data_IF_303440838901
#
_entry.id   IF_303440838901
#
_cell.length_a   1.000
_cell.length_b   1.000
_cell.length_c   1.000
_cell.angle_alpha   90.00
_cell.angle_beta   90.00
_cell.angle_gamma   90.00
#
_symmetry.space_group_name_H-M   'P 1'
#
loop_
_entity.id
_entity.type
_entity.pdbx_description
1 polymer ?
#
# COMPACT_ATOMS: atom_id res chain seq x y z
N UNK A 1 -1.95 -1.50 24.11
CA UNK A 1 -2.74 -1.93 25.15
C UNK A 1 -3.89 -2.15 24.06
N UNK A 2 -3.72 -2.00 23.02
CA UNK A 2 -4.38 -2.36 21.74
C UNK A 2 -3.24 -3.29 20.65
N UNK A 3 -3.08 -4.30 19.97
CA UNK A 3 -2.21 -5.42 19.02
C UNK A 3 -3.30 -4.90 17.65
N UNK A 4 -3.01 -4.56 16.78
CA UNK A 4 -3.68 -4.79 15.18
C UNK A 4 -2.77 -5.75 14.26
N UNK A 5 -3.81 -6.82 13.88
CA UNK A 5 -3.12 -8.00 12.84
C UNK A 5 -3.86 -7.70 11.73
N UNK A 6 -3.07 -6.45 10.02
CA UNK A 6 -3.95 -6.67 8.86
C UNK A 6 -3.36 -7.54 8.35
N UNK A 7 -1.95 -7.81 7.84
CA UNK A 7 -2.67 -9.05 6.76
C UNK A 7 -0.65 -9.40 7.36
N UNK A 8 -0.15 -10.77 6.55
CA UNK A 8 0.94 -11.17 6.79
C UNK A 8 1.22 -11.96 5.58
N UNK A 9 2.54 -11.55 4.45
CA UNK A 9 2.69 -11.56 3.13
C UNK A 9 3.82 -11.72 3.02
N UNK A 10 4.63 -12.29 1.91
CA UNK A 10 6.09 -12.65 1.59
C UNK A 10 7.02 -11.04 1.79
N UNK A 11 7.98 -11.33 2.97
CA UNK A 11 8.52 -10.26 3.20
C UNK A 11 9.30 -10.79 4.78
N UNK A 12 10.66 -10.55 4.39
CA UNK A 12 11.53 -10.40 5.55
C UNK A 12 11.57 -12.27 5.54
N UNK A 13 11.84 -12.52 4.88
CA UNK A 13 12.51 -14.35 4.82
C UNK A 13 13.65 -14.69 4.80
N UNK A 14 14.95 -13.27 3.84
CA UNK A 14 15.61 -13.33 4.55
C UNK A 14 16.57 -13.32 6.07
N UNK A 15 15.86 -12.78 6.95
CA UNK A 15 15.78 -13.23 8.10
C UNK A 15 14.75 -14.24 8.67
N UNK A 16 13.58 -14.28 8.67
CA UNK A 16 12.73 -15.44 9.15
C UNK A 16 12.98 -16.40 8.65
N UNK A 17 13.36 -16.95 7.46
CA UNK A 17 13.61 -18.43 6.52
C UNK A 17 12.38 -19.02 6.38
N UNK A 18 11.14 -18.64 6.82
CA UNK A 18 10.15 -19.41 6.14
C UNK A 18 8.95 -18.66 6.78
N UNK A 19 7.90 -18.34 6.20
CA UNK A 19 6.17 -17.75 6.41
C UNK A 19 6.07 -18.18 7.82
N UNK A 20 5.98 -19.54 8.22
CA UNK A 20 5.71 -20.10 9.81
C UNK A 20 6.64 -19.45 11.02
N UNK A 21 7.92 -18.95 10.59
CA UNK A 21 8.90 -18.43 11.28
C UNK A 21 8.46 -16.67 11.70
N UNK A 22 8.45 -16.29 11.02
CA UNK A 22 7.97 -14.78 10.54
C UNK A 22 6.35 -14.65 10.88
N UNK A 23 5.55 -15.58 11.18
CA UNK A 23 4.26 -15.47 11.64
C UNK A 23 4.42 -15.72 13.20
N UNK A 24 5.66 -16.47 13.46
CA UNK A 24 5.94 -16.81 14.74
C UNK A 24 6.33 -15.20 15.34
N UNK A 25 6.94 -15.06 15.14
CA UNK A 25 7.96 -13.57 15.43
C UNK A 25 6.60 -12.49 15.20
N UNK A 26 5.61 -12.53 14.68
CA UNK A 26 4.63 -11.86 14.86
C UNK A 26 3.88 -11.87 15.74
N UNK A 27 3.41 -13.30 16.14
CA UNK A 27 2.54 -13.86 17.28
C UNK A 27 2.63 -13.15 18.84
N UNK A 28 4.15 -13.08 18.92
CA UNK A 28 4.38 -12.90 20.11
C UNK A 28 4.04 -11.23 20.32
N UNK A 29 3.84 -10.28 19.94
CA UNK A 29 3.41 -9.13 19.94
C UNK A 29 1.74 -9.66 20.68
N UNK A 30 0.96 -10.33 20.27
CA UNK A 30 0.15 -10.83 20.89
C UNK A 30 -0.30 -11.80 22.01
N UNK A 31 0.67 -12.49 21.96
CA UNK A 31 1.17 -13.31 23.07
C UNK A 31 1.91 -12.98 24.46
N UNK A 32 2.05 -11.34 24.29
CA UNK A 32 3.07 -10.89 25.18
C UNK A 32 1.60 -9.70 26.02
N UNK A 33 0.90 -9.39 25.02
CA UNK A 33 -0.27 -8.14 25.05
C UNK A 33 -0.57 -8.21 26.44
N UNK A 34 -0.99 -9.08 27.37
CA UNK A 34 -1.34 -9.78 28.35
C UNK A 34 -0.36 -9.22 29.40
N UNK A 35 0.55 -8.87 29.11
CA UNK A 35 1.71 -9.34 30.14
C UNK A 35 2.02 -7.94 31.36
N UNK A 36 2.04 -6.82 30.50
CA UNK A 36 1.83 -5.67 31.45
C UNK A 36 1.07 -4.53 31.05
N UNK A 37 -0.06 -4.71 32.58
CA UNK A 37 -0.74 -3.52 33.04
C UNK A 37 -0.60 -2.40 33.97
N UNK A 38 -0.40 -1.33 33.13
CA UNK A 38 -0.11 -0.14 34.01
C UNK A 38 -1.54 0.69 34.59
N UNK A 39 -2.89 0.76 33.65
CA UNK A 39 -3.39 1.83 33.68
C UNK A 39 -4.96 1.43 33.97
N UNK A 40 -5.23 -0.14 34.08
CA UNK A 40 -6.60 -0.29 33.61
C UNK A 40 -7.47 -0.09 32.58
N UNK A 41 -7.04 0.02 31.58
CA UNK A 41 -7.40 0.17 30.27
C UNK A 41 -7.40 -1.86 29.89
N UNK A 42 -8.80 -1.22 28.73
CA UNK A 42 -8.66 -3.35 28.45
C UNK A 42 -7.70 -3.18 27.54
N UNK A 43 -7.27 -4.52 27.11
CA UNK A 43 -6.62 -4.96 26.48
C UNK A 43 -6.86 -6.02 25.57
N UNK A 44 -6.55 -5.60 24.15
CA UNK A 44 -7.89 -6.14 22.95
C UNK A 44 -6.52 -6.21 21.44
N UNK A 45 -6.86 -8.07 20.92
CA UNK A 45 -6.43 -8.13 20.33
C UNK A 45 -7.32 -7.58 18.70
N UNK A 46 -7.07 -6.71 17.98
CA UNK A 46 -7.77 -6.66 16.75
C UNK A 46 -7.66 -6.86 15.78
N UNK A 47 -8.06 -8.30 14.57
CA UNK A 47 -7.50 -9.31 13.74
C UNK A 47 -8.06 -9.61 12.67
N UNK A 48 -7.72 -8.84 11.81
CA UNK A 48 -8.24 -9.36 10.18
C UNK A 48 -8.67 -10.78 10.18
N UNK A 49 -9.97 -11.10 10.45
CA UNK A 49 -10.43 -12.60 10.08
C UNK A 49 -10.63 -13.48 8.76
N UNK A 50 -10.29 -12.62 8.07
CA UNK A 50 -10.39 -13.03 6.46
C UNK A 50 -8.49 -12.84 6.11
N UNK A 51 -7.54 -13.19 6.92
CA UNK A 51 -6.34 -13.67 6.54
C UNK A 51 -5.79 -15.20 7.48
N UNK A 52 -5.08 -15.46 6.40
CA UNK A 52 -5.10 -17.12 6.41
C UNK A 52 -4.85 -17.16 7.99
N UNK A 53 -3.54 -16.58 9.04
CA UNK A 53 -2.85 -16.84 9.97
C UNK A 53 -4.15 -16.38 11.02
N UNK A 54 -5.14 -15.51 10.92
CA UNK A 54 -6.33 -15.01 11.92
C UNK A 54 -6.31 -16.16 13.44
N UNK A 55 -6.06 -17.36 12.56
CA UNK A 55 -6.87 -18.54 14.12
C UNK A 55 -5.58 -18.45 14.91
N UNK A 56 -4.02 -18.51 14.07
CA UNK A 56 -2.89 -18.60 14.84
C UNK A 56 -2.77 -17.62 15.84
N UNK A 57 -3.07 -16.12 15.70
CA UNK A 57 -2.88 -14.89 16.40
C UNK A 57 -3.70 -15.09 17.57
N UNK A 58 -5.56 -15.19 17.05
CA UNK A 58 -6.26 -15.21 18.30
C UNK A 58 -6.50 -16.20 18.88
N UNK A 59 -5.60 -17.36 18.64
CA UNK A 59 -4.93 -18.31 19.80
C UNK A 59 -3.70 -18.07 20.16
N UNK A 60 -2.88 -17.32 20.07
CA UNK A 60 -1.82 -17.04 20.63
C UNK A 60 -1.77 -15.51 21.76
N UNK A 61 -3.48 -14.89 21.72
CA UNK A 61 -3.66 -13.83 22.90
C UNK A 61 -4.08 -14.67 23.56
N UNK A 62 -3.66 -14.18 24.82
CA UNK A 62 -4.99 -14.27 26.19
C UNK A 62 -5.91 -12.97 26.39
N UNK A 63 -5.89 -11.99 25.46
CA UNK A 63 -6.67 -11.10 25.54
C UNK A 63 -7.85 -11.26 24.74
N UNK A 64 -9.07 -9.93 24.90
CA UNK A 64 -10.02 -10.20 24.05
C UNK A 64 -9.66 -9.76 22.60
N UNK A 65 -10.46 -10.22 21.92
CA UNK A 65 -10.22 -10.73 20.23
C UNK A 65 -11.24 -10.33 19.61
N UNK A 66 -11.21 -8.80 18.95
CA UNK A 66 -11.96 -8.33 18.19
C UNK A 66 -11.64 -8.45 16.51
N UNK A 67 -12.44 -9.38 15.48
CA UNK A 67 -12.42 -9.44 14.37
C UNK A 67 -12.72 -8.21 13.78
N UNK A 68 -12.32 -8.34 12.23
CA UNK A 68 -12.91 -7.42 11.47
C UNK A 68 -12.46 -8.15 9.90
N UNK A 69 -13.36 -7.50 8.81
CA UNK A 69 -13.18 -8.51 7.65
C UNK A 69 -14.51 -8.28 6.84
N UNK A 70 -14.41 -8.67 5.52
CA UNK A 70 -15.61 -9.31 4.77
C UNK A 70 -16.79 -10.43 5.08
N UNK A 71 -15.69 -11.12 5.86
CA UNK A 71 -16.37 -12.94 6.07
C UNK A 71 -17.76 -12.52 7.24
N UNK A 72 -19.01 -13.22 7.38
CA UNK A 72 -20.30 -13.39 7.97
C UNK A 72 -19.85 -13.27 9.54
N UNK A 73 -18.65 -13.92 9.67
CA UNK A 73 -18.25 -13.99 11.32
C UNK A 73 -17.59 -12.65 12.07
N UNK A 74 -16.74 -12.10 11.07
CA UNK A 74 -16.45 -10.63 11.38
C UNK A 74 -17.25 -9.82 12.92
N UNK A 75 -16.93 -9.62 13.56
CA UNK A 75 -17.45 -8.46 14.77
C UNK A 75 -17.80 -7.16 14.02
N UNK A 76 -16.75 -7.03 13.47
CA UNK A 76 -16.63 -5.46 12.09
C UNK A 76 -16.41 -5.59 11.01
N UNK A 77 -17.70 -6.13 10.09
CA UNK A 77 -17.97 -6.18 9.30
C UNK A 77 -17.95 -5.04 7.65
N UNK A 78 -17.06 -5.23 6.50
CA UNK A 78 -17.99 -4.39 5.70
C UNK A 78 -19.00 -5.24 4.53
N UNK A 79 -19.44 -4.80 3.84
CA UNK A 79 -20.49 -5.00 2.86
C UNK A 79 -20.92 -4.23 1.83
N UNK A 80 -21.28 -4.23 0.74
CA UNK A 80 -21.75 -3.71 -0.46
C UNK A 80 -20.36 -2.82 -0.52
N UNK A 81 -18.98 -3.19 -0.93
CA UNK A 81 -18.58 -2.63 -1.44
C UNK A 81 -18.51 -2.00 -3.01
N UNK A 82 -18.34 -1.10 -3.10
CA UNK A 82 -18.34 -0.54 -4.49
C UNK A 82 -17.04 0.81 -4.48
N UNK A 83 -16.11 0.98 -6.05
CA UNK A 83 -15.70 1.81 -6.00
C UNK A 83 -16.26 2.47 -7.26
N UNK A 84 -16.19 4.15 -7.12
CA UNK A 84 -16.91 4.87 -8.37
C UNK A 84 -14.96 6.30 -8.09
N UNK A 85 -14.61 6.45 -9.21
CA UNK A 85 -13.97 7.35 -9.79
C UNK A 85 -12.98 7.10 -8.11
N UNK A 86 -12.45 8.11 -8.09
CA UNK A 86 -11.61 7.91 -6.97
C UNK A 86 -12.07 7.74 -5.26
N UNK A 87 -13.24 7.15 -5.25
CA UNK A 87 -13.92 7.04 -3.96
C UNK A 87 -14.26 5.48 -3.82
N UNK A 88 -14.24 4.99 -2.52
CA UNK A 88 -14.91 4.18 -2.27
C UNK A 88 -15.76 4.06 -0.95
N UNK A 89 -17.10 3.32 -1.32
CA UNK A 89 -18.69 3.40 -0.48
C UNK A 89 -18.45 2.12 -0.15
N UNK A 90 -19.66 1.58 0.71
CA UNK A 90 -19.93 0.16 1.41
C UNK A 90 -20.34 0.39 2.88
N UNK A 91 -21.17 -0.55 3.22
CA UNK A 91 -21.82 -0.62 4.61
C UNK A 91 -20.74 -0.88 5.71
N UNK A 92 -20.74 -0.56 6.99
CA UNK A 92 -19.67 -1.14 8.10
C UNK A 92 -21.43 -1.76 9.04
N UNK A 93 -20.96 -2.81 9.44
CA UNK A 93 -21.62 -3.75 10.56
C UNK A 93 -21.06 -3.83 11.70
N UNK A 94 -21.17 -3.22 12.96
CA UNK A 94 -21.12 -3.83 14.49
C UNK A 94 -22.05 -3.85 15.14
N UNK A 95 -22.23 -5.25 16.10
CA UNK A 95 -23.18 -4.75 16.96
C UNK A 95 -24.36 -4.79 16.35
N UNK A 96 -24.75 -5.33 15.45
CA UNK A 96 -26.07 -5.08 14.71
C UNK A 96 -26.38 -3.94 14.38
N UNK A 97 -25.54 -3.07 14.21
CA UNK A 97 -26.11 -1.82 13.25
C UNK A 97 -25.13 -1.94 11.94
N UNK A 98 -25.74 -1.45 11.48
CA UNK A 98 -25.38 -0.82 10.05
C UNK A 98 -25.49 0.39 9.65
N UNK A 99 -24.38 1.04 8.85
CA UNK A 99 -23.74 2.73 8.50
C UNK A 99 -23.09 3.05 7.22
N UNK A 100 -23.86 3.51 6.75
CA UNK A 100 -23.21 3.72 5.20
C UNK A 100 -21.82 4.66 5.57
N UNK A 101 -20.67 4.06 4.55
CA UNK A 101 -18.93 4.99 4.15
C UNK A 101 -18.93 5.21 2.88
N UNK A 102 -18.24 6.46 3.40
CA UNK A 102 -17.82 6.59 1.99
C UNK A 102 -16.00 7.08 2.89
N UNK A 103 -15.36 6.89 1.50
CA UNK A 103 -14.17 6.89 1.86
C UNK A 103 -13.39 7.54 0.52
N UNK A 104 -12.73 8.51 0.49
CA UNK A 104 -11.33 9.37 -0.46
C UNK A 104 -10.00 8.43 -1.06
N UNK A 105 -10.19 7.33 -1.65
CA UNK A 105 -9.81 5.63 -1.45
C UNK A 105 -10.01 4.92 -2.36
N UNK A 106 -9.41 4.46 -3.03
CA UNK A 106 -9.45 3.26 -3.60
C UNK A 106 -9.07 1.95 -2.98
N UNK A 107 -9.33 0.81 -3.76
CA UNK A 107 -8.89 -0.56 -3.34
C UNK A 107 -9.42 -1.17 -1.93
N UNK A 108 -9.47 -2.71 -1.89
CA UNK A 108 -10.18 -3.40 -1.03
C UNK A 108 -9.28 -3.29 0.40
N UNK A 109 -8.02 -3.20 0.25
CA UNK A 109 -7.25 -3.10 1.29
C UNK A 109 -7.25 -1.77 2.13
N UNK A 110 -7.52 -1.09 1.28
CA UNK A 110 -8.06 0.34 2.31
C UNK A 110 -9.59 0.08 3.22
N UNK A 111 -10.20 -0.54 2.67
CA UNK A 111 -11.62 -0.86 3.27
C UNK A 111 -10.66 -1.62 4.60
N UNK A 112 -10.38 -2.62 4.43
CA UNK A 112 -9.73 -3.44 5.96
C UNK A 112 -8.84 -2.55 6.80
N UNK A 113 -7.82 -1.53 5.76
CA UNK A 113 -7.61 -0.54 6.83
C UNK A 113 -8.71 0.36 7.61
N UNK A 114 -9.65 0.87 6.94
CA UNK A 114 -10.74 1.94 7.63
C UNK A 114 -11.63 0.51 9.11
N UNK A 115 -11.51 -0.63 8.26
CA UNK A 115 -12.77 -1.76 9.66
C UNK A 115 -11.59 -1.24 10.70
N UNK A 116 -10.06 -1.90 10.43
CA UNK A 116 -9.02 -1.63 11.46
C UNK A 116 -9.19 -0.57 12.95
N UNK A 117 -9.35 0.61 11.60
CA UNK A 117 -8.92 1.77 12.46
C UNK A 117 -10.37 2.25 13.10
N UNK A 118 -11.77 1.88 12.65
CA UNK A 118 -12.94 1.82 13.34
C UNK A 118 -13.00 1.16 14.79
N UNK A 119 -12.02 -0.54 14.64
CA UNK A 119 -11.93 -1.09 15.60
C UNK A 119 -11.22 -0.08 16.98
N UNK A 120 -10.14 0.26 16.54
CA UNK A 120 -9.19 0.77 17.34
C UNK A 120 -9.75 2.28 17.83
N UNK A 121 -10.67 2.67 17.51
CA UNK A 121 -11.41 4.09 17.56
C UNK A 121 -12.95 3.64 18.35
N UNK A 122 -12.82 2.62 18.31
CA UNK A 122 -14.39 1.88 19.31
C UNK A 122 -13.94 1.56 20.91
N UNK A 123 -12.87 0.89 20.88
CA UNK A 123 -12.37 0.13 22.04
C UNK A 123 -11.61 1.77 22.56
N UNK A 124 -11.33 2.66 22.17
CA UNK A 124 -11.00 4.55 22.81
C UNK A 124 -12.13 5.04 22.94
N UNK A 125 -13.20 4.24 23.06
CA UNK A 125 -14.16 5.31 23.15
C UNK A 125 -14.74 6.21 21.98
N UNK A 126 -14.78 5.84 20.91
CA UNK A 126 -14.92 6.87 20.40
C UNK A 126 -16.44 6.15 19.60
N UNK A 127 -17.62 6.93 19.46
CA UNK A 127 -18.58 5.42 18.55
C UNK A 127 -18.10 5.37 17.38
N UNK A 128 -19.13 3.91 16.81
CA UNK A 128 -18.73 3.72 15.16
C UNK A 128 -19.36 4.54 14.30
N UNK A 129 -21.00 5.85 14.59
CA UNK A 129 -21.42 6.76 14.15
C UNK A 129 -20.19 8.06 13.89
N UNK A 130 -19.40 8.52 15.19
CA UNK A 130 -18.35 9.83 15.28
C UNK A 130 -17.33 8.65 14.47
N UNK A 131 -16.82 8.03 14.26
CA UNK A 131 -15.65 7.48 13.53
C UNK A 131 -16.15 7.45 11.79
N UNK A 132 -17.12 6.88 11.58
CA UNK A 132 -17.61 6.95 10.12
C UNK A 132 -17.86 9.04 10.30
N UNK A 133 -18.64 9.58 10.91
CA UNK A 133 -18.58 10.88 10.35
C UNK A 133 -16.97 11.69 10.36
N UNK A 134 -16.40 11.36 11.04
CA UNK A 134 -14.73 11.70 10.82
C UNK A 134 -14.23 11.17 9.32
N UNK A 135 -14.36 9.88 9.43
CA UNK A 135 -13.92 9.27 7.90
C UNK A 135 -14.27 10.54 6.85
N UNK A 136 -15.19 11.14 6.51
CA UNK A 136 -15.75 11.43 5.77
C UNK A 136 -14.79 13.08 5.69
N UNK A 137 -13.74 13.24 6.36
CA UNK A 137 -13.11 14.37 6.44
C UNK A 137 -11.49 14.11 6.30
N UNK A 138 -11.51 12.57 6.09
CA UNK A 138 -9.76 12.22 6.39
C UNK A 138 -9.24 12.08 4.81
N UNK A 139 -8.47 12.64 4.79
CA UNK A 139 -7.58 13.54 3.17
C UNK A 139 -7.02 12.49 2.44
N UNK A 140 -6.75 10.99 3.23
CA UNK A 140 -6.12 9.76 2.78
C UNK A 140 -4.89 9.75 3.48
N UNK A 141 -4.14 8.82 3.36
CA UNK A 141 -2.74 8.48 3.57
C UNK A 141 -1.87 8.73 2.78
N UNK A 142 -1.21 9.97 2.71
CA UNK A 142 0.39 10.02 2.37
C UNK A 142 1.13 8.91 1.69
N UNK A 143 1.59 8.81 0.30
CA UNK A 143 2.30 7.53 -0.17
C UNK A 143 1.46 6.29 -0.25
N UNK A 144 0.19 6.63 0.18
CA UNK A 144 -0.74 5.58 -0.20
C UNK A 144 -1.86 5.48 -0.79
N UNK A 145 -1.73 5.33 -2.07
CA UNK A 145 -3.08 5.21 -3.21
C UNK A 145 -3.01 6.72 -3.25
N UNK A 146 -1.98 7.69 -3.45
CA UNK A 146 -2.17 9.37 -3.34
C UNK A 146 -2.27 10.05 -4.51
N UNK A 147 -3.10 10.33 -4.95
CA UNK A 147 -3.37 10.87 -6.09
C UNK A 147 -3.64 12.53 -6.18
N UNK A 148 -2.35 12.89 -7.29
CA UNK A 148 -1.50 14.10 -7.73
C UNK A 148 -2.53 14.82 -8.68
N UNK A 149 -2.93 16.11 -8.57
CA UNK A 149 -3.78 16.90 -8.99
C UNK A 149 -3.38 17.51 -9.45
N UNK A 150 -3.30 18.40 -10.79
CA UNK A 150 -2.78 18.91 -11.01
C UNK A 150 -3.43 20.08 -12.52
N UNK A 151 -4.46 19.59 -12.72
CA UNK A 151 -5.16 19.90 -13.78
C UNK A 151 -4.90 19.27 -14.95
N UNK A 152 -3.24 18.23 -14.66
CA UNK A 152 -3.72 16.65 -16.23
C UNK A 152 -4.57 16.10 -16.63
N UNK A 153 -4.87 15.50 -17.65
CA UNK A 153 -5.47 15.27 -18.20
C UNK A 153 -5.73 13.23 -17.70
N UNK A 154 -4.50 12.99 -17.33
CA UNK A 154 -4.14 11.91 -16.77
C UNK A 154 -4.24 11.72 -15.18
N UNK A 155 -4.21 10.44 -14.60
CA UNK A 155 -4.02 10.94 -13.15
C UNK A 155 -2.42 10.08 -13.08
N UNK A 156 -2.55 10.69 -11.43
CA UNK A 156 -0.85 10.79 -10.78
C UNK A 156 -1.52 9.79 -9.73
N UNK A 157 -0.62 8.41 -9.36
CA UNK A 157 -0.81 7.87 -7.90
C UNK A 157 0.29 7.53 -7.80
N UNK A 158 0.95 7.72 -5.95
CA UNK A 158 2.09 7.61 -5.37
C UNK A 158 1.75 6.37 -4.60
N UNK A 159 2.38 5.70 -4.32
CA UNK A 159 2.28 4.31 -3.55
C UNK A 159 3.68 3.63 -3.11
N UNK A 160 3.24 3.40 -1.54
CA UNK A 160 4.55 2.40 -1.34
C UNK A 160 4.65 1.60 -1.31
N UNK A 161 3.63 0.91 -2.39
CA UNK A 161 3.91 -0.48 -2.62
C UNK A 161 5.36 -1.48 -3.25
N UNK A 162 5.89 -1.85 -2.20
CA UNK A 162 7.68 -2.56 -2.69
C UNK A 162 7.87 -3.91 -2.77
N UNK A 163 6.38 -4.78 -2.32
CA UNK A 163 6.44 -5.76 -1.88
C UNK A 163 5.75 -6.58 -3.27
N UNK A 164 5.57 -7.68 -3.67
CA UNK A 164 4.91 -8.83 -5.06
C UNK A 164 3.79 -7.83 -4.55
N UNK A 165 2.93 -8.41 -3.23
CA UNK A 165 1.27 -8.65 -2.90
C UNK A 165 1.12 -6.66 -2.85
N UNK A 166 1.63 -6.01 -2.31
CA UNK A 166 1.55 -4.60 -2.40
C UNK A 166 1.49 -3.96 -3.65
N UNK A 167 2.01 -4.52 -4.53
CA UNK A 167 2.15 -4.19 -5.97
C UNK A 167 1.11 -4.60 -6.61
N UNK A 168 0.83 -6.22 -6.59
CA UNK A 168 0.02 -6.45 -7.21
C UNK A 168 -1.72 -5.69 -6.74
N UNK A 169 -2.15 -5.48 -5.49
CA UNK A 169 -3.17 -5.32 -5.24
C UNK A 169 -3.20 -3.64 -5.86
N UNK A 170 -2.35 -2.84 -5.73
CA UNK A 170 -2.39 -2.05 -6.29
C UNK A 170 -2.76 -2.14 -7.72
N UNK A 171 -2.17 -2.67 -8.47
CA UNK A 171 -2.51 -2.39 -9.68
C UNK A 171 -3.81 -3.53 -9.82
N UNK A 172 -3.65 -4.43 -9.64
CA UNK A 172 -5.40 -4.93 -9.74
C UNK A 172 -6.68 -4.20 -9.59
N UNK A 173 -6.51 -2.89 -8.66
CA UNK A 173 -7.46 -1.75 -7.99
C UNK A 173 -7.35 -0.78 -9.59
N UNK A 174 -6.12 -0.35 -9.93
CA UNK A 174 -5.96 0.60 -10.88
C UNK A 174 -6.25 -0.30 -12.33
N UNK A 175 -6.55 -1.51 -12.42
CA UNK A 175 -6.92 -2.26 -13.87
C UNK A 175 -8.75 -2.33 -13.15
N UNK A 176 -9.34 -1.88 -12.70
CA UNK A 176 -10.95 -1.44 -12.65
C UNK A 176 -11.12 -0.17 -12.76
N UNK A 177 -10.36 0.60 -12.46
CA UNK A 177 -10.57 2.16 -12.73
C UNK A 177 -10.22 2.40 -14.01
N UNK A 178 -9.14 1.53 -14.69
CA UNK A 178 -8.33 2.70 -15.51
C UNK A 178 -9.20 2.58 -16.89
N UNK A 179 -8.78 3.68 -17.61
CA UNK A 179 -9.51 4.16 -19.13
C UNK A 179 -8.69 4.09 -20.34
N UNK A 180 -7.34 3.94 -20.14
CA UNK A 180 -6.57 4.16 -21.16
C UNK A 180 -5.21 3.00 -20.41
N UNK A 181 -4.11 3.27 -20.04
CA UNK A 181 -2.72 2.50 -20.18
C UNK A 181 -2.92 2.89 -18.41
N UNK A 182 -2.76 1.97 -17.71
CA UNK A 182 -1.57 2.01 -16.36
C UNK A 182 0.70 1.45 -16.95
N UNK A 183 0.69 3.39 -16.27
CA UNK A 183 2.16 3.16 -16.55
C UNK A 183 3.11 3.08 -15.21
N UNK A 184 3.60 1.89 -15.00
CA UNK A 184 4.29 2.11 -13.48
C UNK A 184 5.45 2.44 -13.54
N UNK A 185 6.00 3.22 -12.73
CA UNK A 185 7.20 3.56 -12.41
C UNK A 185 7.53 3.15 -11.04
N UNK A 186 8.58 2.02 -10.93
CA UNK A 186 9.30 1.75 -9.78
C UNK A 186 10.57 0.97 -10.01
N UNK A 187 11.48 0.89 -8.64
CA UNK A 187 12.67 0.51 -8.61
C UNK A 187 12.32 -0.81 -7.48
N UNK A 188 13.48 -1.29 -6.56
CA UNK A 188 13.80 -2.06 -5.28
C UNK A 188 14.68 -1.71 -4.81
N UNK A 189 14.96 -1.72 -3.45
CA UNK A 189 15.75 -0.90 -2.58
C UNK A 189 17.25 -2.24 -2.95
N UNK A 190 18.77 -2.00 -2.88
CA UNK A 190 19.66 -2.72 -2.95
C UNK A 190 20.41 -2.72 -1.88
N UNK A 191 21.16 -3.70 -1.78
CA UNK A 191 22.15 -3.83 -0.60
C UNK A 191 21.39 -4.99 -0.05
N UNK A 192 21.84 -5.00 1.03
CA UNK A 192 21.46 -6.15 2.14
C UNK A 192 20.18 -6.42 2.21
N UNK A 193 18.96 -5.86 1.02
CA UNK A 193 17.61 -6.18 1.10
C UNK A 193 17.60 -7.52 0.38
N UNK A 194 15.95 -7.92 0.62
CA UNK A 194 15.42 -9.09 -0.20
C UNK A 194 15.66 -8.97 -1.42
N UNK A 195 16.39 -9.29 -2.17
CA UNK A 195 16.30 -9.23 -3.63
C UNK A 195 15.56 -10.40 -4.53
N UNK A 196 14.74 -11.94 -3.56
CA UNK A 196 14.63 -12.71 -3.47
C UNK A 196 13.21 -12.18 -4.58
N UNK A 197 12.32 -11.12 -4.10
CA UNK A 197 11.34 -10.92 -4.44
C UNK A 197 11.18 -10.16 -5.51
N UNK A 198 12.52 -9.87 -6.08
CA UNK A 198 12.45 -8.70 -7.58
C UNK A 198 11.87 -9.61 -9.16
N UNK A 199 12.07 -10.68 -9.25
CA UNK A 199 11.72 -11.47 -10.35
C UNK A 199 9.78 -11.98 -9.82
N UNK A 200 9.56 -11.56 -9.22
CA UNK A 200 7.79 -11.57 -8.56
C UNK A 200 7.69 -10.23 -9.02
N UNK A 201 8.08 -9.53 -8.59
CA UNK A 201 8.06 -8.01 -8.66
C UNK A 201 8.03 -7.58 -9.70
N UNK A 202 8.66 -8.08 -11.06
CA UNK A 202 8.73 -7.96 -12.26
C UNK A 202 7.96 -8.47 -12.93
N UNK A 203 7.16 -9.98 -12.80
CA UNK A 203 6.63 -10.67 -13.16
C UNK A 203 4.88 -9.99 -13.44
N UNK A 204 4.34 -9.52 -12.12
CA UNK A 204 3.40 -8.69 -11.57
C UNK A 204 3.40 -7.21 -12.35
N UNK A 205 4.61 -6.30 -12.21
CA UNK A 205 4.58 -5.35 -13.08
C UNK A 205 4.17 -5.49 -14.61
N UNK A 206 4.93 -6.39 -15.03
CA UNK A 206 4.79 -6.76 -16.65
C UNK A 206 4.00 -7.34 -17.34
N UNK A 207 2.58 -7.94 -16.47
CA UNK A 207 1.92 -8.68 -16.35
C UNK A 207 0.32 -7.92 -16.70
N UNK A 208 0.68 -6.45 -15.43
CA UNK A 208 -0.68 -5.85 -15.05
C UNK A 208 -0.47 -4.09 -15.62
N UNK A 209 0.41 -4.31 -16.18
CA UNK A 209 0.66 -2.62 -16.57
C UNK A 209 1.16 -2.80 -18.32
N UNK A 210 0.44 -1.40 -18.95
CA UNK A 210 0.74 -1.20 -20.48
C UNK A 210 1.95 -0.55 -20.54
N UNK A 211 2.75 -0.52 -19.35
CA UNK A 211 3.91 0.32 -19.50
C UNK A 211 4.72 0.15 -18.22
N UNK A 212 6.24 -0.06 -18.52
CA UNK A 212 6.78 -0.03 -17.04
C UNK A 212 8.50 0.87 -17.41
N UNK A 213 8.42 1.76 -16.33
CA UNK A 213 9.66 2.47 -15.75
C UNK A 213 10.57 2.01 -15.31
N UNK A 214 11.63 1.54 -15.23
CA UNK A 214 12.29 1.13 -13.84
C UNK A 214 13.58 2.19 -13.97
N UNK A 215 13.84 2.14 -12.80
CA UNK A 215 14.88 3.50 -11.85
C UNK A 215 14.88 3.22 -10.61
N UNK A 216 15.61 4.04 -10.00
CA UNK A 216 16.35 3.98 -8.61
C UNK A 216 15.66 4.15 -7.88
N UNK A 217 15.25 3.19 -6.77
CA UNK A 217 14.47 3.70 -5.27
C UNK A 217 15.73 3.66 -4.52
N UNK A 218 16.42 2.86 -3.30
CA UNK A 218 17.53 3.25 -2.76
C UNK A 218 18.62 2.02 -3.25
N UNK A 219 18.96 2.07 -4.04
CA UNK A 219 20.46 1.43 -4.52
C UNK A 219 21.45 0.96 -3.56
N UNK A 220 21.86 1.92 -2.74
CA UNK A 220 22.72 2.28 -1.67
C UNK A 220 23.91 1.28 -2.34
N UNK A 221 24.83 0.56 -2.69
CA UNK A 221 26.11 -0.06 -3.12
C UNK A 221 25.90 -0.79 -4.09
N UNK A 222 24.64 -1.54 -4.45
CA UNK A 222 24.35 -2.55 -5.45
C UNK A 222 24.14 -1.64 -6.87
N UNK A 223 25.00 -1.81 -7.89
CA UNK A 223 24.58 -1.45 -9.28
C UNK A 223 22.78 -1.77 -9.84
N UNK A 224 22.68 -0.39 -10.37
CA UNK A 224 21.55 -0.37 -10.60
C UNK A 224 20.78 -1.58 -11.75
N UNK A 225 22.15 -1.71 -13.00
CA UNK A 225 21.88 -3.03 -13.58
C UNK A 225 21.49 -4.26 -13.21
N UNK A 226 22.40 -4.69 -11.80
CA UNK A 226 21.97 -5.66 -11.32
C UNK A 226 20.51 -5.80 -10.54
N UNK A 227 19.95 -4.74 -9.72
CA UNK A 227 18.60 -4.52 -9.88
C UNK A 227 17.66 -4.38 -10.53
N UNK A 228 17.81 -3.60 -11.88
CA UNK A 228 16.93 -4.23 -12.94
C UNK A 228 16.83 -5.77 -13.70
N UNK A 229 18.28 -6.02 -13.88
CA UNK A 229 18.45 -7.56 -13.78
C UNK A 229 17.32 -8.89 -13.45
N UNK A 230 17.36 -8.51 -12.10
CA UNK A 230 16.69 -9.66 -10.83
C UNK A 230 15.26 -9.19 -11.15
N UNK A 231 14.79 -7.87 -11.64
CA UNK A 231 13.48 -7.45 -11.91
C UNK A 231 12.58 -8.09 -13.67
N UNK A 232 14.08 -7.59 -14.39
CA UNK A 232 13.67 -8.09 -15.45
C UNK A 232 13.44 -9.61 -15.48
N UNK A 233 14.07 -10.11 -14.93
CA UNK A 233 14.24 -11.69 -14.67
C UNK A 233 12.62 -12.17 -14.88
N UNK A 234 11.72 -11.98 -14.39
CA UNK A 234 10.33 -12.23 -14.00
C UNK A 234 9.62 -12.00 -15.36
N UNK A 235 9.63 -10.75 -15.96
CA UNK A 235 9.38 -10.56 -17.43
C UNK A 235 9.21 -11.56 -17.92
N UNK A 236 7.75 -12.47 -18.07
CA UNK A 236 7.03 -13.37 -18.84
C UNK A 236 6.15 -12.38 -20.23
N UNK A 237 6.01 -11.88 -19.97
CA UNK A 237 4.86 -10.84 -20.98
C UNK A 237 6.25 -9.78 -21.75
N UNK A 238 6.73 -10.49 -23.19
CA UNK A 238 7.26 -9.81 -23.79
C UNK A 238 6.89 -8.63 -24.85
N UNK A 239 6.24 -8.96 -24.91
CA UNK A 239 5.17 -7.38 -25.75
C UNK A 239 5.33 -5.92 -25.06
N UNK A 240 5.32 -5.80 -23.31
CA UNK A 240 4.93 -4.64 -22.49
C UNK A 240 6.38 -3.90 -23.01
N UNK A 241 6.55 -3.07 -23.03
CA UNK A 241 7.53 -1.90 -23.38
C UNK A 241 8.10 -1.26 -22.27
N UNK A 242 9.32 -1.32 -21.95
CA UNK A 242 9.74 -0.67 -20.87
C UNK A 242 11.12 0.36 -21.27
N UNK A 243 11.10 0.72 -20.09
CA UNK A 243 12.86 1.82 -20.39
C UNK A 243 13.37 1.53 -18.71
N UNK A 244 15.04 2.02 -18.40
CA UNK A 244 15.48 1.74 -17.71
C UNK A 244 15.92 3.33 -17.59
N UNK A 245 16.11 3.79 -16.38
CA UNK A 245 16.57 4.96 -16.28
C UNK A 245 16.77 5.72 -14.84
N UNK A 246 18.04 5.42 -15.02
CA UNK A 246 18.84 5.32 -13.49
C UNK A 246 18.43 6.92 -12.55
N UNK A 247 18.31 8.22 -12.90
CA UNK A 247 17.94 8.69 -12.34
C UNK A 247 16.63 8.96 -12.20
N UNK A 248 16.02 9.05 -10.78
CA UNK A 248 14.76 8.65 -10.04
C UNK A 248 13.67 9.86 -11.01
N UNK A 249 14.50 11.26 -10.85
CA UNK A 249 13.90 12.61 -11.57
C UNK A 249 13.62 12.50 -12.82
N UNK A 250 14.71 12.21 -13.78
CA UNK A 250 14.35 11.86 -14.64
C UNK A 250 13.26 10.86 -15.48
N UNK A 251 13.02 9.59 -14.69
CA UNK A 251 12.37 8.88 -14.45
C UNK A 251 10.90 9.44 -14.49
N UNK A 252 10.79 10.19 -13.45
CA UNK A 252 9.07 11.07 -13.51
C UNK A 252 8.93 12.14 -14.34
N UNK A 253 10.06 12.79 -15.30
CA UNK A 253 10.03 13.88 -15.96
C UNK A 253 9.56 12.86 -17.55
N UNK A 254 9.94 11.77 -17.05
CA UNK A 254 10.08 10.94 -18.87
C UNK A 254 8.74 10.25 -18.59
N UNK A 255 7.97 9.61 -17.49
CA UNK A 255 6.63 9.10 -17.36
C UNK A 255 5.80 10.37 -17.25
N UNK A 256 5.73 11.43 -16.95
CA UNK A 256 5.18 12.25 -17.58
C UNK A 256 5.11 12.89 -18.91
N UNK A 257 6.06 12.85 -19.57
CA UNK A 257 5.64 13.19 -21.26
C UNK A 257 5.56 12.08 -21.89
N UNK A 258 5.55 10.65 -21.25
CA UNK A 258 4.80 9.84 -22.18
C UNK A 258 3.22 9.82 -22.37
N UNK A 259 2.54 10.31 -20.99
CA UNK A 259 1.67 10.19 -21.04
C UNK A 259 0.45 10.70 -21.46
N UNK A 260 -0.66 10.23 -21.65
CA UNK A 260 -1.87 10.77 -22.47
C UNK A 260 -2.96 10.49 -21.64
N UNK A 261 -3.99 11.40 -22.67
CA UNK A 261 -5.44 11.44 -21.82
C UNK A 261 -5.94 10.19 -21.05
N UNK A 262 -6.18 10.25 -19.96
CA UNK A 262 -7.20 8.76 -19.76
C UNK A 262 -6.02 7.79 -18.67
N UNK A 263 -4.92 8.17 -19.15
CA UNK A 263 -3.73 7.13 -18.54
C UNK A 263 -3.57 7.17 -17.19
N UNK A 264 -2.94 5.86 -16.51
CA UNK A 264 -2.62 5.90 -15.17
C UNK A 264 -1.59 5.76 -14.81
N UNK A 265 -0.15 6.43 -14.11
CA UNK A 265 0.66 6.81 -13.34
C UNK A 265 1.00 6.28 -12.36
N UNK A 266 1.42 5.28 -12.08
CA UNK A 266 1.96 4.44 -10.65
C UNK A 266 3.55 4.74 -10.62
N UNK A 267 3.20 5.92 -9.45
CA UNK A 267 4.56 5.80 -8.53
C UNK A 267 4.84 4.72 -7.69
N UNK A 268 5.33 3.45 -8.09
CA UNK A 268 5.37 2.43 -6.97
C UNK A 268 6.83 2.61 -6.33
N UNK A 269 6.97 1.98 -4.45
CA UNK A 269 8.00 1.46 -4.19
C UNK A 269 8.39 2.42 -3.16
N UNK A 270 8.25 4.39 -3.98
CA UNK A 270 9.23 5.43 -2.88
C UNK A 270 8.41 5.93 -1.96
N UNK A 271 6.60 5.82 -2.41
CA UNK A 271 6.02 6.81 -1.29
C UNK A 271 6.44 8.06 -0.94
N UNK A 272 6.26 8.29 0.62
CA UNK A 272 6.49 9.41 0.93
C UNK A 272 8.01 9.56 1.77
N UNK A 273 8.64 8.70 1.29
CA UNK A 273 10.45 8.82 1.86
C UNK A 273 10.93 9.66 1.56
N UNK A 274 11.46 10.44 2.62
CA UNK A 274 12.25 11.91 2.44
C UNK A 274 13.22 11.48 1.70
N UNK A 275 13.94 10.43 1.50
CA UNK A 275 15.24 10.94 0.77
C UNK A 275 15.53 9.21 -0.31
N UNK A 276 16.47 9.28 -0.94
CA UNK A 276 17.34 8.30 -1.58
C UNK A 276 18.15 7.71 -0.72
N UNK A 277 18.60 6.67 -0.77
CA UNK A 277 20.53 5.52 -0.30
C UNK A 277 21.08 5.08 -1.22
N UNK A 278 21.87 6.59 -2.08
CA UNK A 278 22.91 6.23 -2.61
C UNK A 278 24.46 5.71 -2.26
N UNK A 279 25.22 4.56 -2.37
CA UNK A 279 26.01 4.12 -1.18
C UNK A 279 25.85 4.46 0.39
N UNK A 280 26.54 4.85 0.62
CA UNK A 280 26.04 5.56 2.33
C UNK A 280 25.34 6.78 2.24
N UNK A 281 25.21 7.49 1.19
CA UNK A 281 24.81 9.08 1.54
C UNK A 281 22.90 8.86 1.39
N UNK A 282 22.23 9.79 2.23
CA UNK A 282 20.80 10.22 2.06
C UNK A 282 20.96 10.94 1.67
N UNK A 283 20.45 11.23 0.29
CA UNK A 283 20.00 12.23 -0.64
C UNK A 283 18.58 12.81 -0.51
N UNK A 284 18.46 13.93 -0.17
CA UNK A 284 16.80 14.76 -0.38
C UNK A 284 16.03 14.10 -1.16
N UNK A 285 15.42 13.37 -0.78
CA UNK A 285 13.83 13.21 -2.60
C UNK A 285 12.47 13.01 -1.95
N UNK A 286 11.60 13.86 -2.60
CA UNK A 286 10.48 13.43 -2.46
C UNK A 286 9.14 13.35 -3.93
N UNK A 287 8.91 12.10 -3.10
CA UNK A 287 8.42 11.91 -4.64
C UNK A 287 7.39 12.71 -5.30
N UNK A 288 6.23 13.26 -4.45
CA UNK A 288 5.05 14.24 -4.38
C UNK A 288 5.33 15.01 -4.94
N UNK A 289 6.48 16.26 -3.73
CA UNK A 289 6.93 17.63 -4.36
C UNK A 289 8.06 17.73 -6.10
N UNK A 290 8.24 16.54 -6.16
CA UNK A 290 9.12 16.04 -7.42
C UNK A 290 8.16 15.79 -8.98
N UNK A 291 7.09 15.52 -8.61
CA UNK A 291 6.10 15.17 -9.80
C UNK A 291 5.14 16.49 -9.24
N UNK A 292 4.72 17.22 -8.60
CA UNK A 292 4.01 18.07 -8.23
C UNK A 292 4.70 19.25 -9.42
N UNK A 293 6.33 19.12 -8.71
CA UNK A 293 6.95 20.54 -9.81
C UNK A 293 7.60 20.26 -11.23
N UNK A 294 7.34 18.39 -11.43
CA UNK A 294 7.27 18.34 -13.24
C UNK A 294 6.33 18.82 -13.72
N UNK A 295 4.99 18.51 -13.22
CA UNK A 295 3.86 18.95 -13.85
C UNK A 295 3.83 20.82 -13.87
N UNK A 296 3.74 21.29 -13.62
CA UNK A 296 4.42 22.89 -13.15
C UNK A 296 4.88 23.06 -13.83
N UNK A 297 6.00 22.85 -14.14
CA UNK A 297 6.81 23.01 -15.86
C UNK A 297 6.58 22.61 -16.65
N UNK A 298 5.42 21.85 -16.83
CA UNK A 298 4.76 21.65 -17.92
C UNK A 298 3.54 22.04 -18.17
N UNK A 299 3.31 23.32 -17.15
CA UNK A 299 2.01 23.81 -17.25
C UNK A 299 0.87 23.63 -16.61
N UNK A 300 0.61 22.20 -16.25
CA UNK A 300 -0.09 22.12 -15.20
C UNK A 300 -0.25 22.91 -13.60
N UNK A 301 -1.14 23.50 -13.60
CA UNK A 301 -1.60 24.21 -11.98
C UNK A 301 -2.50 23.76 -12.03
N UNK A 302 -2.92 23.39 -10.44
CA UNK A 302 -3.85 23.34 -9.78
C UNK A 302 -4.67 25.04 -9.51
N UNK A 303 -5.82 25.29 -9.96
CA UNK A 303 -6.81 26.07 -9.99
C UNK A 303 -7.18 26.41 -9.21
N UNK A 304 -7.17 26.47 -7.49
CA UNK A 304 -8.43 26.68 -6.94
C UNK A 304 -9.73 27.56 -6.83
#
# INVERSE_FOLDING_TARGET
NVAVFTNLTHEHLDLHKTMENYAHAKSLLFSQLGNHSKNGKPRVAILNSDEEHYEQFAYSTPCEVISYGFGENADIRATDIQTNGAMTSFNVTMNGKQLPVSIPMIGLFNVYNVLAAFAVAVINGISLERAVELMKRFPGVGGRMQMIQQGQPFQVIIDFAHTPDGLENVLMTLEKVKVNRVITIMGHSGGNRDSSMRPELGEIAFEKSDYVILTADNPRHEPLEEIYKGILSGRKNEKIAYECIDDRIEAVKRALEIAQEGDILLFAGKGVEPYQVIGDEYIPYNEVETVIECLEAMGFKNHE
#
